data_IF_039399075997
#
_entry.id   IF_039399075997
#
_cell.length_a   1.000
_cell.length_b   1.000
_cell.length_c   1.000
_cell.angle_alpha   90.00
_cell.angle_beta   90.00
_cell.angle_gamma   90.00
#
_symmetry.space_group_name_H-M   'P 1'
#
loop_
_entity.id
_entity.type
_entity.pdbx_description
1 polymer ?
#
# COMPACT_ATOMS: atom_id res chain seq x y z
N UNK A 1 -10.77 -5.91 7.07
CA UNK A 1 -11.58 -4.94 6.21
C UNK A 1 -10.59 -3.71 6.32
N UNK A 2 -9.87 -3.32 5.15
CA UNK A 2 -9.24 -2.34 5.14
C UNK A 2 -10.11 -1.21 4.60
N UNK A 3 -10.00 -0.04 5.23
CA UNK A 3 -10.37 1.52 5.43
C UNK A 3 -9.85 2.53 4.84
N UNK A 4 -10.29 3.77 3.83
CA UNK A 4 -9.47 4.58 3.64
C UNK A 4 -10.13 5.99 4.31
N UNK A 5 -9.27 6.76 5.07
CA UNK A 5 -9.95 8.19 5.65
C UNK A 5 -9.28 9.41 5.15
N UNK A 6 -10.20 9.82 4.45
CA UNK A 6 -9.70 11.34 4.03
C UNK A 6 -9.53 12.08 4.71
N UNK A 7 -8.39 13.10 4.70
CA UNK A 7 -8.08 14.04 5.92
C UNK A 7 -7.68 15.19 5.11
N UNK A 8 -8.71 15.92 5.42
CA UNK A 8 -8.32 17.62 4.93
C UNK A 8 -7.92 18.36 6.01
N UNK A 9 -6.68 19.19 6.24
CA UNK A 9 -6.07 19.48 7.39
C UNK A 9 -5.88 21.24 6.88
N UNK A 10 -7.05 21.68 6.22
CA UNK A 10 -7.22 23.00 6.09
C UNK A 10 -7.34 23.93 7.15
N UNK A 11 -6.27 24.92 7.82
CA UNK A 11 -6.43 25.56 8.71
C UNK A 11 -5.77 25.50 10.36
N UNK A 12 -5.85 23.66 9.85
CA UNK A 12 -5.63 22.91 11.47
C UNK A 12 -4.07 22.88 11.41
N UNK A 13 -3.70 23.63 12.63
CA UNK A 13 -1.87 23.46 13.18
C UNK A 13 -2.14 22.70 14.14
N UNK A 14 -2.92 21.76 14.57
CA UNK A 14 -2.53 21.11 16.39
C UNK A 14 -1.67 20.03 15.58
N UNK A 15 -0.82 18.67 16.70
CA UNK A 15 0.02 18.14 16.23
C UNK A 15 -0.22 16.77 15.72
N UNK A 16 -1.73 16.69 15.65
CA UNK A 16 -2.06 15.07 14.27
C UNK A 16 -3.51 15.26 14.02
N UNK A 17 -4.02 15.15 14.83
CA UNK A 17 -5.62 15.24 14.54
C UNK A 17 -6.35 15.78 15.37
N UNK A 18 -7.81 16.50 15.51
CA UNK A 18 -8.37 16.90 16.51
C UNK A 18 -8.91 15.84 17.83
N UNK A 19 -8.96 15.95 19.07
CA UNK A 19 -8.78 15.57 20.01
C UNK A 19 -7.58 14.75 20.47
N UNK A 20 -6.33 14.74 19.87
CA UNK A 20 -5.01 14.47 20.13
C UNK A 20 -4.09 15.90 20.56
N UNK A 21 -3.67 14.61 21.78
CA UNK A 21 -2.22 16.24 22.27
C UNK A 21 -1.25 14.98 22.29
N UNK A 22 -0.08 15.87 22.36
CA UNK A 22 1.05 15.72 22.64
C UNK A 22 1.60 14.75 23.96
N UNK A 23 1.99 13.66 23.70
CA UNK A 23 2.18 12.77 24.63
C UNK A 23 3.39 13.44 25.41
N UNK A 24 3.23 13.31 26.88
CA UNK A 24 3.71 13.95 28.34
C UNK A 24 4.48 13.39 28.55
N UNK A 25 5.41 11.94 28.12
CA UNK A 25 6.76 11.24 28.21
C UNK A 25 7.26 11.38 26.79
N UNK A 26 8.69 11.63 27.22
CA UNK A 26 9.78 11.70 25.85
C UNK A 26 10.48 10.25 25.99
N UNK A 27 10.45 9.79 24.49
CA UNK A 27 11.09 8.24 24.60
C UNK A 27 12.38 8.65 24.72
N UNK A 28 13.16 7.84 25.38
CA UNK A 28 14.68 8.03 25.85
C UNK A 28 15.55 6.84 24.63
N UNK A 29 14.81 6.35 24.34
CA UNK A 29 15.67 5.18 24.12
C UNK A 29 15.93 5.62 22.41
N UNK A 30 15.20 6.39 21.58
CA UNK A 30 15.47 7.02 20.39
C UNK A 30 17.04 7.36 20.17
N UNK A 31 17.58 7.76 20.96
CA UNK A 31 18.68 8.49 20.79
C UNK A 31 19.89 7.27 21.27
N UNK A 32 19.56 6.39 21.63
CA UNK A 32 20.93 5.48 21.72
C UNK A 32 21.39 4.27 20.62
N UNK A 33 20.83 4.98 19.48
CA UNK A 33 21.04 4.30 18.23
C UNK A 33 21.15 5.51 17.08
N UNK A 34 21.62 5.42 16.51
CA UNK A 34 21.21 6.10 14.75
C UNK A 34 19.73 6.11 14.38
N UNK A 35 19.35 7.07 14.21
CA UNK A 35 18.07 7.57 14.02
C UNK A 35 18.13 7.24 12.17
N UNK A 36 17.09 6.12 11.99
CA UNK A 36 16.99 5.89 10.34
C UNK A 36 16.36 6.94 9.69
N UNK A 37 16.96 7.07 8.35
CA UNK A 37 16.66 8.29 7.33
C UNK A 37 15.48 7.69 6.94
N UNK A 38 14.45 7.42 7.69
CA UNK A 38 12.77 7.61 6.89
C UNK A 38 12.06 8.69 6.53
N UNK A 39 11.70 8.87 5.58
CA UNK A 39 11.32 10.21 4.99
C UNK A 39 9.97 10.33 5.03
N UNK A 40 9.15 9.63 4.21
CA UNK A 40 7.94 9.58 3.96
C UNK A 40 7.48 7.89 3.37
N UNK A 41 6.52 7.67 3.37
CA UNK A 41 5.91 6.34 2.68
C UNK A 41 5.70 6.50 1.28
N UNK A 42 6.39 5.84 0.16
CA UNK A 42 6.22 5.66 -1.10
C UNK A 42 5.25 5.04 -1.66
N UNK A 43 4.67 3.32 -1.06
CA UNK A 43 3.91 3.44 -1.63
C UNK A 43 3.32 2.11 -0.51
N UNK A 44 1.79 1.47 -0.49
CA UNK A 44 1.35 0.69 0.29
C UNK A 44 0.62 -0.80 -0.65
N UNK A 45 1.11 -1.77 -0.07
CA UNK A 45 0.45 -3.22 -1.43
C UNK A 45 -0.45 -3.61 -0.58
N UNK A 46 -1.64 -3.76 -1.25
CA UNK A 46 -2.58 -4.87 -0.88
C UNK A 46 -2.89 -6.17 -1.79
N UNK A 47 -2.44 -7.25 -0.93
CA UNK A 47 -2.72 -8.44 -1.21
C UNK A 47 -4.19 -9.22 -1.05
N UNK A 48 -4.29 -9.30 -2.45
CA UNK A 48 -6.29 -10.30 -2.64
C UNK A 48 -5.90 -11.73 -2.59
N UNK A 49 -7.18 -12.12 -2.55
CA UNK A 49 -7.54 -13.45 -3.28
C UNK A 49 -7.37 -13.53 -4.26
N UNK A 50 -7.41 -14.99 -5.11
CA UNK A 50 -7.28 -15.30 -6.27
C UNK A 50 -8.05 -15.02 -7.65
N UNK A 51 -8.21 -13.87 -8.11
CA UNK A 51 -9.01 -13.10 -9.02
C UNK A 51 -10.01 -12.24 -8.47
N UNK A 52 -9.23 -11.38 -7.43
CA UNK A 52 -9.36 -10.60 -6.61
C UNK A 52 -8.94 -9.11 -7.29
N UNK A 53 -7.71 -9.33 -7.56
CA UNK A 53 -7.21 -8.33 -8.08
C UNK A 53 -7.58 -7.37 -8.96
N UNK A 54 -8.41 -7.65 -9.81
CA UNK A 54 -8.87 -7.03 -10.87
C UNK A 54 -9.88 -6.10 -10.28
N UNK A 55 -11.24 -7.13 -9.87
CA UNK A 55 -12.16 -6.02 -9.35
C UNK A 55 -11.98 -4.97 -7.97
N UNK A 56 -10.35 -4.93 -7.56
CA UNK A 56 -9.57 -4.31 -6.62
C UNK A 56 -9.09 -2.95 -7.10
N UNK A 57 -8.44 -3.03 -8.13
CA UNK A 57 -8.11 -2.27 -9.32
C UNK A 57 -9.33 -1.50 -9.85
N UNK A 58 -9.86 -1.93 -10.11
CA UNK A 58 -11.60 -1.36 -10.99
C UNK A 58 -11.78 -0.24 -9.48
N UNK A 59 -12.08 -0.66 -8.41
CA UNK A 59 -12.48 0.04 -7.25
C UNK A 59 -11.96 1.04 -7.08
N UNK A 60 -10.67 1.36 -7.15
CA UNK A 60 -9.77 2.20 -7.38
C UNK A 60 -10.07 3.40 -8.50
N UNK A 61 -10.15 2.89 -9.79
CA UNK A 61 -10.58 3.72 -10.87
C UNK A 61 -11.84 3.99 -10.73
N UNK A 62 -13.03 3.77 -10.15
CA UNK A 62 -14.15 4.10 -10.44
C UNK A 62 -14.66 5.18 -9.05
N UNK A 63 -14.13 4.42 -7.77
CA UNK A 63 -14.28 5.68 -6.79
C UNK A 63 -13.65 6.33 -6.32
N UNK A 64 -12.30 6.53 -6.92
CA UNK A 64 -11.16 8.05 -6.30
C UNK A 64 -10.46 8.33 -7.18
N UNK A 65 -10.53 7.50 -8.98
CA UNK A 65 -10.31 8.28 -10.21
C UNK A 65 -9.14 8.01 -10.23
N UNK A 66 -8.43 7.01 -9.82
CA UNK A 66 -6.82 6.55 -10.14
C UNK A 66 -6.79 5.40 -10.57
N UNK A 67 -5.80 5.83 -11.48
CA UNK A 67 -5.19 5.35 -13.07
C UNK A 67 -4.11 3.95 -12.89
N UNK A 68 -4.23 2.72 -13.70
CA UNK A 68 -3.64 2.15 -13.55
C UNK A 68 -1.87 2.68 -13.95
N UNK A 69 -1.08 2.50 -13.64
CA UNK A 69 0.52 2.81 -13.34
C UNK A 69 1.68 2.11 -14.67
N UNK A 70 0.96 0.54 -13.80
CA UNK A 70 2.18 -0.55 -14.06
C UNK A 70 1.45 -1.88 -13.90
N UNK A 71 1.65 -2.48 -15.01
CA UNK A 71 1.11 -3.83 -14.62
C UNK A 71 2.01 -4.80 -14.97
N UNK A 72 1.81 -5.90 -13.87
CA UNK A 72 3.41 -7.31 -13.93
C UNK A 72 2.13 -8.31 -14.25
N UNK A 73 2.07 -9.13 -15.46
CA UNK A 73 1.79 -10.97 -15.59
C UNK A 73 2.59 -11.76 -15.17
N UNK A 74 2.09 -12.83 -14.85
CA UNK A 74 3.09 -14.46 -14.38
C UNK A 74 3.85 -14.52 -15.89
N UNK A 75 4.08 -14.02 -16.74
CA UNK A 75 5.17 -14.25 -17.69
C UNK A 75 6.41 -13.33 -17.60
N UNK A 76 6.36 -12.05 -16.86
CA UNK A 76 7.14 -11.54 -16.04
C UNK A 76 7.58 -11.29 -15.12
N UNK A 77 6.90 -12.15 -14.18
CA UNK A 77 7.66 -12.44 -12.27
C UNK A 77 7.02 -13.70 -12.41
N UNK A 78 7.96 -14.16 -12.42
CA UNK A 78 8.19 -15.93 -12.08
C UNK A 78 9.45 -16.55 -11.95
N UNK A 79 9.49 -17.29 -10.36
CA UNK A 79 10.65 -18.04 -10.60
C UNK A 79 10.17 -19.41 -10.74
N UNK A 80 11.08 -20.75 -11.00
CA UNK A 80 9.85 -22.13 -11.34
C UNK A 80 9.31 -22.19 -10.27
N UNK A 81 9.14 -21.53 -9.59
CA UNK A 81 8.44 -22.47 -7.90
C UNK A 81 7.07 -21.44 -8.08
N UNK A 82 6.66 -20.17 -7.98
CA UNK A 82 6.03 -19.49 -7.52
C UNK A 82 5.77 -18.41 -8.95
N UNK A 83 4.69 -17.41 -9.15
CA UNK A 83 4.23 -16.39 -9.50
C UNK A 83 3.16 -15.77 -8.96
N UNK A 84 3.18 -14.11 -9.27
CA UNK A 84 2.23 -13.30 -8.55
C UNK A 84 1.94 -12.51 -9.72
N UNK A 85 0.83 -12.11 -9.71
CA UNK A 85 -0.05 -11.02 -11.04
C UNK A 85 0.00 -9.88 -9.75
N UNK A 86 0.08 -8.51 -10.30
CA UNK A 86 0.29 -7.24 -9.77
C UNK A 86 0.01 -5.87 -10.32
N UNK A 87 -0.92 -5.61 -9.88
CA UNK A 87 -1.17 -3.97 -11.02
C UNK A 87 -0.68 -2.86 -9.54
N UNK A 88 -0.69 -1.59 -10.22
CA UNK A 88 -0.70 -0.57 -9.29
C UNK A 88 -1.50 0.94 -9.58
N UNK A 89 -1.95 0.67 -8.54
CA UNK A 89 -3.04 2.02 -8.71
C UNK A 89 -2.51 3.21 -8.29
N UNK A 90 -2.39 4.36 -9.24
CA UNK A 90 -1.91 5.82 -8.32
C UNK A 90 -2.69 7.04 -8.81
N UNK A 91 -3.01 7.86 -8.02
CA UNK A 91 -3.96 9.14 -8.22
C UNK A 91 -3.30 9.89 -8.93
N UNK A 92 -4.23 11.13 -9.58
CA UNK A 92 -3.76 11.93 -10.93
C UNK A 92 -2.28 12.03 -11.04
N UNK A 93 -2.01 12.86 -9.66
CA UNK A 93 -0.46 13.00 -9.21
C UNK A 93 0.77 12.79 -9.40
N UNK A 94 0.27 11.05 -9.19
CA UNK A 94 0.95 9.92 -8.80
C UNK A 94 1.99 9.80 -7.81
N UNK A 95 1.15 10.49 -6.80
CA UNK A 95 1.79 10.78 -5.02
C UNK A 95 1.62 9.27 -3.83
N UNK A 96 0.48 8.85 -4.44
CA UNK A 96 -0.03 7.74 -3.92
C UNK A 96 -0.23 6.50 -5.09
N UNK A 97 0.96 5.28 -4.45
CA UNK A 97 0.96 4.49 -5.01
C UNK A 97 0.61 2.93 -4.37
N UNK A 98 -0.46 2.62 -4.79
CA UNK A 98 -1.12 0.95 -4.16
C UNK A 98 -0.96 -0.23 -4.93
N UNK A 99 0.14 -0.71 -4.88
CA UNK A 99 0.36 -1.88 -6.03
C UNK A 99 -0.96 -3.24 -5.30
N UNK A 100 -1.60 -3.72 -6.14
CA UNK A 100 -2.71 -4.45 -5.97
C UNK A 100 -1.77 -5.98 -6.12
N UNK A 101 -1.96 -6.83 -5.81
CA UNK A 101 -1.43 -8.42 -5.88
C UNK A 101 -2.53 -9.40 -5.61
N UNK A 102 -1.92 -10.73 -6.73
CA UNK A 102 -2.89 -11.84 -6.30
C UNK A 102 -2.28 -12.98 -6.79
N UNK A 103 -2.63 -14.38 -6.02
CA UNK A 103 -1.36 -15.24 -6.57
C UNK A 103 -1.60 -15.28 -7.76
N UNK A 104 -0.75 -16.12 -8.49
CA UNK A 104 -0.63 -16.57 -9.98
C UNK A 104 -0.48 -18.23 -9.75
N UNK A 105 -0.87 -18.86 -10.80
CA UNK A 105 -0.36 -20.26 -10.69
C UNK A 105 0.93 -20.73 -10.93
N UNK A 106 1.47 -21.70 -10.01
CA UNK A 106 3.35 -21.83 -9.60
C UNK A 106 3.04 -23.55 -9.16
N UNK A 107 4.27 -23.83 -9.37
CA UNK A 107 4.01 -25.38 -9.10
C UNK A 107 4.45 -25.47 -7.39
N UNK A 108 4.02 -24.18 -6.59
CA UNK A 108 3.93 -24.68 -5.14
C UNK A 108 2.93 -22.94 -4.86
N UNK A 109 2.00 -22.91 -3.93
CA UNK A 109 1.37 -22.48 -3.34
C UNK A 109 2.31 -20.69 -3.31
N UNK A 110 1.55 -20.09 -4.26
CA UNK A 110 2.13 -18.32 -3.77
C UNK A 110 2.55 -18.08 -2.75
N UNK A 111 3.37 -16.84 -2.09
CA UNK A 111 3.57 -16.38 -1.44
C UNK A 111 2.41 -15.40 -0.62
N UNK A 112 1.51 -14.89 -2.02
CA UNK A 112 0.27 -14.09 -1.00
C UNK A 112 -0.71 -14.79 -0.98
N UNK A 113 -0.72 -16.37 -1.32
CA UNK A 113 -1.53 -17.51 -0.52
C UNK A 113 -1.29 -17.47 0.54
N UNK A 114 -0.05 -16.91 1.06
CA UNK A 114 0.43 -17.60 2.64
C UNK A 114 -0.45 -16.64 3.43
N UNK A 115 -0.71 -15.59 2.89
CA UNK A 115 -0.64 -14.33 3.47
C UNK A 115 -2.55 -14.32 3.92
#
# INVERSE_FOLDING_TARGET
DTIHTFVQRTDYTGPFLPGYREHHLRENLNGLVPIPELLYIDHCVGNQQDGEMEPVAQWYEQMLDFHRFWSVDDKMIHTNYSSLRSVVMVDFDEKIKMPINEPANGMRKSQIQEF
#
